data_IF_668545833905
#
_entry.id   IF_668545833905
#
_cell.length_a   1.000
_cell.length_b   1.000
_cell.length_c   1.000
_cell.angle_alpha   90.00
_cell.angle_beta   90.00
_cell.angle_gamma   90.00
#
_symmetry.space_group_name_H-M   'P 1'
#
loop_
_entity.id
_entity.type
_entity.pdbx_description
1 polymer ?
#
# COMPACT_ATOMS: atom_id res chain seq x y z
N UNK A 1 -9.80 -8.16 -6.35
CA UNK A 1 -9.80 -7.51 -7.27
C UNK A 1 -10.82 -6.46 -7.80
N UNK A 2 -10.57 -5.01 -7.48
CA UNK A 2 -11.08 -4.24 -7.26
C UNK A 2 -10.81 -2.70 -7.90
N UNK A 3 -11.05 -2.81 -9.23
CA UNK A 3 -10.80 -1.60 -9.52
C UNK A 3 -11.36 -1.41 -11.34
N UNK A 4 -12.79 -2.65 -11.52
CA UNK A 4 -13.49 -2.36 -12.00
C UNK A 4 -14.08 -0.98 -13.14
N UNK A 5 -13.91 -0.10 -12.06
CA UNK A 5 -14.78 1.36 -11.94
C UNK A 5 -13.82 1.90 -13.02
N UNK A 6 -12.38 1.84 -12.70
CA UNK A 6 -11.67 2.94 -13.83
C UNK A 6 -11.13 2.48 -15.20
N UNK A 7 -10.80 2.88 -16.21
CA UNK A 7 -10.67 2.66 -17.51
C UNK A 7 -9.06 2.56 -17.34
N UNK A 8 -8.34 1.69 -17.27
CA UNK A 8 -6.94 1.47 -16.74
C UNK A 8 -6.51 1.22 -17.75
N UNK A 9 -5.07 1.05 -18.14
CA UNK A 9 -4.46 0.14 -19.43
C UNK A 9 -3.89 -1.08 -18.57
N UNK A 10 -3.51 -2.41 -18.84
CA UNK A 10 -2.90 -3.42 -19.01
C UNK A 10 -1.80 -3.34 -17.86
N UNK A 11 -0.85 -2.72 -18.40
CA UNK A 11 0.06 -2.09 -17.37
C UNK A 11 -0.03 -1.10 -16.71
N UNK A 12 -1.04 -0.54 -16.54
CA UNK A 12 -1.60 0.53 -14.95
C UNK A 12 -1.84 -0.89 -14.34
N UNK A 13 -2.99 -1.71 -14.44
CA UNK A 13 -3.24 -2.96 -13.46
C UNK A 13 -1.94 -3.64 -13.76
N UNK A 14 -0.94 -3.80 -14.31
CA UNK A 14 -0.11 -4.90 -13.11
C UNK A 14 0.94 -4.04 -12.85
N UNK A 15 0.95 -2.84 -12.62
CA UNK A 15 1.82 -1.78 -11.77
C UNK A 15 1.01 -1.73 -10.61
N UNK A 16 -0.14 -1.44 -10.60
CA UNK A 16 -1.45 -1.50 -9.60
C UNK A 16 -0.90 -2.77 -8.74
N UNK A 17 -0.73 -4.06 -9.10
CA UNK A 17 -0.97 -5.19 -8.83
C UNK A 17 0.66 -5.84 -8.05
N UNK A 18 1.57 -5.11 -8.30
CA UNK A 18 2.67 -5.58 -8.04
C UNK A 18 2.80 -4.41 -6.90
N UNK A 19 2.53 -3.59 -7.25
CA UNK A 19 2.40 -2.52 -5.70
C UNK A 19 1.66 -3.06 -4.54
N UNK A 20 0.56 -3.95 -5.00
CA UNK A 20 -0.38 -4.41 -3.86
C UNK A 20 0.47 -5.65 -3.34
N UNK A 21 1.09 -6.76 -4.27
CA UNK A 21 2.10 -7.38 -3.72
C UNK A 21 3.15 -7.28 -2.93
N UNK A 22 4.03 -6.15 -3.07
CA UNK A 22 5.02 -5.79 -1.99
C UNK A 22 4.08 -5.02 -0.78
N UNK A 23 2.47 -4.62 -0.83
CA UNK A 23 2.11 -4.02 0.04
C UNK A 23 1.88 -5.23 1.25
N UNK A 24 1.90 -6.81 0.77
CA UNK A 24 1.18 -7.43 1.61
C UNK A 24 2.48 -8.27 2.06
N UNK A 25 3.55 -8.10 1.07
CA UNK A 25 5.26 -8.80 1.84
C UNK A 25 5.42 -7.80 2.81
N UNK A 26 5.27 -6.65 2.80
CA UNK A 26 5.60 -5.53 3.96
C UNK A 26 4.67 -5.62 4.89
N UNK A 27 3.37 -5.92 4.96
CA UNK A 27 2.87 -6.41 6.03
C UNK A 27 3.18 -7.75 6.73
N UNK A 28 3.54 -8.71 6.32
CA UNK A 28 4.48 -10.02 6.79
C UNK A 28 5.39 -9.75 7.43
N UNK A 29 6.70 -8.48 6.96
CA UNK A 29 7.66 -8.22 7.77
C UNK A 29 7.68 -7.65 9.27
N UNK A 30 6.35 -6.85 9.03
CA UNK A 30 6.21 -5.89 10.07
C UNK A 30 5.48 -6.56 11.50
N UNK A 31 4.91 -8.37 11.05
CA UNK A 31 4.34 -9.08 12.03
C UNK A 31 5.81 -9.24 12.08
N UNK A 32 6.48 -10.09 11.46
CA UNK A 32 8.03 -10.68 12.19
C UNK A 32 8.54 -9.76 12.84
N UNK A 33 8.69 -8.40 12.54
CA UNK A 33 9.67 -7.73 13.26
C UNK A 33 8.25 -7.60 14.94
N UNK A 34 7.57 -7.59 14.94
CA UNK A 34 6.60 -7.53 15.99
C UNK A 34 6.84 -8.29 17.19
N UNK A 35 7.31 -9.27 16.77
CA UNK A 35 7.69 -10.72 17.75
C UNK A 35 9.24 -10.48 18.15
N UNK A 36 10.18 -9.44 17.56
CA UNK A 36 11.17 -9.75 18.41
C UNK A 36 11.14 -8.64 19.97
N UNK A 37 12.05 -9.49 21.02
CA UNK A 37 12.47 -8.99 21.92
C UNK A 37 12.48 -7.52 21.74
N UNK A 38 12.21 -6.62 22.68
CA UNK A 38 13.18 -5.35 22.80
C UNK A 38 12.40 -4.25 21.80
N UNK A 39 11.86 -4.93 21.15
CA UNK A 39 11.80 -3.73 19.80
C UNK A 39 10.16 -2.48 20.16
N UNK A 40 10.76 -1.55 19.66
CA UNK A 40 9.72 -0.57 20.24
C UNK A 40 8.52 -0.45 19.59
N UNK A 41 7.46 -0.84 19.97
CA UNK A 41 6.14 -0.83 19.20
C UNK A 41 5.59 0.56 18.66
N UNK A 42 5.85 1.70 19.16
CA UNK A 42 5.64 3.01 18.99
C UNK A 42 6.15 3.59 17.64
N UNK A 43 8.04 2.80 17.42
CA UNK A 43 8.20 3.29 16.47
C UNK A 43 7.96 2.17 15.10
N UNK A 44 7.70 0.91 15.51
CA UNK A 44 7.15 -0.03 14.55
C UNK A 44 5.51 0.40 13.80
N UNK A 45 4.47 0.90 14.79
CA UNK A 45 3.32 1.45 14.37
C UNK A 45 3.31 2.73 13.39
N UNK A 46 4.37 3.78 13.86
CA UNK A 46 5.04 5.14 13.40
C UNK A 46 5.51 4.23 11.77
N UNK A 47 6.51 3.47 11.98
CA UNK A 47 7.35 3.14 10.46
C UNK A 47 5.87 2.43 9.95
N UNK A 48 4.99 1.54 10.10
CA UNK A 48 3.84 0.95 9.81
C UNK A 48 2.69 2.29 9.08
N UNK A 49 2.25 3.17 9.62
CA UNK A 49 1.55 4.16 9.12
C UNK A 49 1.63 4.51 7.75
N UNK A 50 3.15 5.14 8.36
CA UNK A 50 3.72 6.12 7.24
C UNK A 50 3.87 5.35 5.85
N UNK A 51 4.01 3.85 6.40
CA UNK A 51 4.38 3.22 4.86
C UNK A 51 3.17 2.78 3.83
N UNK A 52 2.09 2.70 4.96
CA UNK A 52 0.86 2.39 4.41
C UNK A 52 0.44 3.21 3.75
N UNK A 53 0.62 5.05 4.05
CA UNK A 53 0.16 6.12 3.36
C UNK A 53 0.99 5.97 2.18
N UNK A 54 2.20 5.63 2.19
CA UNK A 54 3.46 5.77 0.77
C UNK A 54 2.87 4.98 -0.13
N UNK A 55 1.73 3.59 0.00
CA UNK A 55 1.26 2.57 -0.54
C UNK A 55 -0.19 3.07 -1.33
N UNK A 56 -0.40 3.99 -0.20
CA UNK A 56 -1.92 4.54 -0.66
C UNK A 56 -1.77 5.78 -1.95
N UNK A 57 -0.59 6.40 -1.50
CA UNK A 57 -0.07 7.57 -2.36
C UNK A 57 0.42 6.67 -4.01
N UNK A 58 1.05 5.80 -3.78
CA UNK A 58 1.61 5.28 -4.55
C UNK A 58 0.61 4.50 -5.77
N UNK A 59 -0.40 3.64 -5.20
CA UNK A 59 -1.70 3.11 -6.02
C UNK A 59 -2.25 4.18 -6.49
N UNK A 60 -2.74 5.51 -5.33
CA UNK A 60 -3.47 6.66 -6.52
C UNK A 60 -2.78 7.09 -7.23
N UNK A 61 -1.18 7.16 -7.33
CA UNK A 61 -0.47 7.65 -8.75
C UNK A 61 -0.74 7.30 -10.26
N UNK A 62 -1.32 6.00 -10.05
CA UNK A 62 -2.29 4.77 -11.19
C UNK A 62 -3.43 5.25 -11.41
N UNK A 63 -4.33 5.19 -10.14
CA UNK A 63 -5.90 4.89 -10.35
C UNK A 63 -6.26 6.23 -10.14
N UNK A 64 -5.63 7.38 -10.25
CA UNK A 64 -6.20 9.22 -10.75
C UNK A 64 -7.17 9.25 -10.46
N UNK A 65 -8.22 8.89 -9.06
CA UNK A 65 -9.73 9.23 -9.21
C UNK A 65 -10.12 10.33 -9.17
N UNK A 66 -11.02 10.38 -9.76
CA UNK A 66 -12.03 11.69 -9.99
C UNK A 66 -12.11 12.33 -8.70
N UNK A 67 -11.41 14.07 -8.61
CA UNK A 67 -11.77 14.58 -8.15
C UNK A 67 -13.75 14.58 -7.84
N UNK A 68 -14.31 13.81 -6.90
CA UNK A 68 -15.70 13.96 -6.63
C UNK A 68 -16.28 15.55 -6.00
N UNK A 69 -15.35 16.26 -6.23
CA UNK A 69 -15.62 17.78 -6.15
C UNK A 69 -14.97 19.15 -7.19
N UNK A 70 -14.75 18.13 -8.00
CA UNK A 70 -14.65 18.73 -9.57
C UNK A 70 -15.43 18.70 -10.40
#
# INVERSE_FOLDING_TARGET
MAFASLNLTQSEIDGMNAIKALEADAGELFKQIGLIEGVDPRLLALAKTNLQQGFRWFVHSIAKPADPFS
#
